data_IF_640582886898
#
_entry.id   IF_640582886898
#
_cell.length_a   1.000
_cell.length_b   1.000
_cell.length_c   1.000
_cell.angle_alpha   90.00
_cell.angle_beta   90.00
_cell.angle_gamma   90.00
#
_symmetry.space_group_name_H-M   'P 1'
#
loop_
_entity.id
_entity.type
_entity.pdbx_description
1 polymer ?
#
# COMPACT_ATOMS: atom_id res chain seq x y z
N UNK A 1 -3.36 7.28 22.42
CA UNK A 1 -4.75 7.86 22.33
C UNK A 1 -5.37 6.76 22.02
N UNK A 2 -6.65 6.26 22.71
CA UNK A 2 -6.97 5.34 22.23
C UNK A 2 -7.85 5.00 20.78
N UNK A 3 -8.11 3.48 20.17
CA UNK A 3 -8.94 3.49 18.44
C UNK A 3 -10.09 4.50 18.91
N UNK A 4 -10.01 5.67 17.80
CA UNK A 4 -11.23 6.26 18.06
C UNK A 4 -12.29 5.35 17.49
N UNK A 5 -12.58 4.86 16.55
CA UNK A 5 -13.71 3.77 16.07
C UNK A 5 -12.94 2.44 15.28
N UNK A 6 -13.91 1.23 15.84
CA UNK A 6 -13.25 0.19 15.15
C UNK A 6 -15.12 -0.89 14.70
N UNK A 7 -14.69 -1.17 13.86
CA UNK A 7 -15.83 -2.34 13.33
C UNK A 7 -15.26 -3.57 12.71
N UNK A 8 -16.25 -4.74 12.92
CA UNK A 8 -16.04 -5.87 12.05
C UNK A 8 -16.28 -5.70 10.48
N UNK A 9 -15.22 -6.23 9.54
CA UNK A 9 -15.58 -5.35 8.50
C UNK A 9 -15.38 -6.66 7.54
N UNK A 10 -15.20 -7.82 7.68
CA UNK A 10 -15.15 -8.67 6.59
C UNK A 10 -15.21 -10.14 7.36
N UNK A 11 -15.61 -11.85 6.55
CA UNK A 11 -15.47 -13.20 6.99
C UNK A 11 -14.36 -13.67 7.30
N UNK A 12 -13.35 -12.89 6.53
CA UNK A 12 -11.88 -13.47 6.17
C UNK A 12 -10.80 -12.11 6.60
N UNK A 13 -9.87 -12.44 6.88
CA UNK A 13 -8.27 -11.20 7.03
C UNK A 13 -8.45 -10.19 5.97
N UNK A 14 -8.31 -9.16 6.22
CA UNK A 14 -8.16 -8.36 5.69
C UNK A 14 -6.71 -7.79 5.65
N UNK A 15 -5.96 -8.06 3.79
CA UNK A 15 -5.02 -8.24 3.74
C UNK A 15 -4.40 -6.75 3.13
N UNK A 16 -5.52 -5.93 2.59
CA UNK A 16 -5.00 -4.78 2.22
C UNK A 16 -6.32 -3.62 2.37
N UNK A 17 -5.64 -2.28 2.72
CA UNK A 17 -6.64 -1.71 2.73
C UNK A 17 -5.94 -0.05 1.96
N UNK A 18 -6.66 0.68 1.44
CA UNK A 18 -6.17 2.12 0.32
C UNK A 18 -7.43 3.21 1.29
N UNK A 19 -6.94 4.55 1.56
CA UNK A 19 -7.75 6.00 2.43
C UNK A 19 -8.00 6.62 1.11
N UNK A 20 -8.70 7.38 0.14
CA UNK A 20 -8.57 8.38 -0.48
C UNK A 20 -9.51 9.45 -0.41
N UNK A 21 -9.59 10.81 -1.17
CA UNK A 21 -9.95 11.53 -1.11
C UNK A 21 -10.72 11.86 -2.14
N UNK A 22 -11.53 12.07 -3.11
CA UNK A 22 -12.61 12.36 -4.41
C UNK A 22 -11.94 13.55 -4.34
N UNK A 23 -11.90 13.79 -5.69
CA UNK A 23 -11.29 15.42 -6.09
C UNK A 23 -12.35 16.37 -6.24
N UNK A 24 -13.72 15.99 -7.02
CA UNK A 24 -14.85 16.04 -6.87
C UNK A 24 -16.33 16.86 -6.14
N UNK A 25 -16.40 15.85 -5.10
CA UNK A 25 -16.99 16.21 -3.98
C UNK A 25 -16.61 16.23 -2.74
N UNK A 26 -14.99 16.31 -2.34
CA UNK A 26 -14.36 15.79 -1.50
C UNK A 26 -14.65 14.55 -0.36
N UNK A 27 -15.49 13.87 -0.97
CA UNK A 27 -15.69 12.67 -0.07
C UNK A 27 -14.56 11.98 0.40
N UNK A 28 -14.67 11.51 1.55
CA UNK A 28 -13.33 10.55 1.88
C UNK A 28 -14.07 9.03 1.52
N UNK A 29 -13.27 8.32 0.99
CA UNK A 29 -13.42 6.61 0.67
C UNK A 29 -12.32 5.60 1.34
N UNK A 30 -12.56 5.04 2.23
CA UNK A 30 -11.93 3.69 2.79
C UNK A 30 -12.04 2.33 1.41
N UNK A 31 -11.06 2.01 1.53
CA UNK A 31 -11.19 0.49 0.55
C UNK A 31 -10.37 -0.19 1.22
N UNK A 32 -11.17 -1.60 1.65
CA UNK A 32 -10.72 -2.76 1.89
C UNK A 32 -10.71 -4.28 0.97
N UNK A 33 -9.55 -4.45 0.92
CA UNK A 33 -9.34 -6.19 0.07
C UNK A 33 -9.55 -6.91 1.22
N UNK A 34 -10.01 -8.44 0.99
CA UNK A 34 -10.01 -9.27 2.17
C UNK A 34 -9.55 -10.86 1.23
N UNK A 35 -9.01 -11.34 2.44
CA UNK A 35 -9.18 -12.99 2.06
C UNK A 35 -10.84 -14.01 1.71
N UNK A 36 -11.65 -13.05 2.06
CA UNK A 36 -13.11 -14.03 1.91
C UNK A 36 -13.72 -12.95 0.53
N UNK A 37 -12.65 -13.18 -0.51
CA UNK A 37 -12.41 -12.30 -2.36
C UNK A 37 -13.53 -11.60 -2.20
N UNK A 38 -13.72 -10.48 -1.30
CA UNK A 38 -14.50 -9.43 -1.57
C UNK A 38 -13.22 -7.83 -1.48
N UNK A 39 -13.62 -6.65 -2.43
CA UNK A 39 -13.42 -5.74 -1.96
C UNK A 39 -14.81 -4.90 -1.46
N UNK A 40 -14.32 -4.04 -0.10
CA UNK A 40 -15.50 -3.06 0.44
C UNK A 40 -15.28 -1.76 0.28
N UNK A 41 -15.96 -0.82 -0.04
CA UNK A 41 -15.51 0.56 -0.18
C UNK A 41 -16.62 1.21 0.69
N UNK A 42 -15.89 2.04 2.03
CA UNK A 42 -16.47 2.55 2.82
C UNK A 42 -16.55 4.07 2.83
N UNK A 43 -17.58 4.83 3.10
CA UNK A 43 -17.58 6.01 3.36
C UNK A 43 -17.06 7.03 4.53
N UNK A 44 -16.02 7.44 4.68
CA UNK A 44 -15.70 8.32 5.90
C UNK A 44 -16.38 9.44 6.15
N UNK A 45 -17.21 9.72 6.75
CA UNK A 45 -18.32 10.56 7.82
C UNK A 45 -18.85 10.50 9.14
N UNK A 46 -18.71 12.05 9.19
CA UNK A 46 -19.40 11.65 10.82
C UNK A 46 -18.24 11.22 11.88
N UNK A 47 -17.43 10.92 11.87
CA UNK A 47 -15.97 10.54 12.72
C UNK A 47 -16.28 8.58 12.64
N UNK A 48 -17.45 8.27 11.33
CA UNK A 48 -17.62 6.95 10.89
C UNK A 48 -17.59 6.03 9.65
N UNK A 49 -17.13 5.05 9.59
CA UNK A 49 -17.31 4.48 8.20
C UNK A 49 -18.71 3.30 8.19
N UNK A 50 -19.07 4.31 7.29
CA UNK A 50 -20.53 3.28 6.72
C UNK A 50 -20.51 2.70 5.49
N UNK A 51 -20.50 1.37 5.19
CA UNK A 51 -20.48 0.22 3.99
C UNK A 51 -21.06 1.51 2.71
N UNK A 52 -20.63 1.46 1.87
CA UNK A 52 -20.97 2.27 0.43
C UNK A 52 -21.36 0.73 -0.56
N UNK A 53 -20.28 -0.14 -0.60
CA UNK A 53 -20.30 -0.84 -1.89
C UNK A 53 -19.62 -2.34 -0.87
N UNK A 54 -20.02 -3.25 -1.42
CA UNK A 54 -19.68 -4.66 -1.61
C UNK A 54 -19.57 -4.99 -3.12
N UNK A 55 -17.85 -4.59 -3.56
CA UNK A 55 -17.88 -5.59 -5.19
C UNK A 55 -17.27 -6.28 -5.11
N UNK A 56 -17.59 -7.73 -5.72
CA UNK A 56 -17.74 -9.31 -6.09
C UNK A 56 -16.93 -9.38 -7.25
N UNK A 57 -16.64 -10.02 -7.47
CA UNK A 57 -15.82 -10.77 -8.43
C UNK A 57 -14.37 -11.74 -8.75
N UNK A 58 -13.61 -11.52 -7.32
CA UNK A 58 -12.79 -11.95 -7.45
C UNK A 58 -12.74 -13.49 -6.74
N UNK A 59 -12.41 -14.31 -7.40
CA UNK A 59 -12.21 -16.17 -6.84
C UNK A 59 -11.49 -16.46 -6.20
N UNK A 60 -10.72 -15.61 -5.69
CA UNK A 60 -9.49 -15.52 -4.87
C UNK A 60 -9.55 -14.65 -3.71
N UNK A 61 -8.77 -14.86 -2.22
CA UNK A 61 -8.17 -13.40 -1.92
C UNK A 61 -7.71 -12.45 -2.09
N UNK A 62 -8.54 -11.20 -2.37
CA UNK A 62 -7.33 -9.89 -2.44
C UNK A 62 -6.28 -9.47 -2.04
N UNK A 63 -5.32 -9.22 -2.71
CA UNK A 63 -3.97 -9.26 -1.83
C UNK A 63 -3.39 -7.48 -2.02
N UNK A 64 -4.09 -7.06 -2.69
CA UNK A 64 -3.58 -5.46 -3.03
C UNK A 64 -4.85 -4.59 -3.40
N UNK A 65 -5.11 -3.87 -2.87
CA UNK A 65 -6.29 -2.55 -3.14
C UNK A 65 -5.42 -1.59 -3.39
N UNK A 66 -5.61 -0.29 -4.12
CA UNK A 66 -5.30 1.29 -4.03
C UNK A 66 -6.74 1.91 -4.96
N UNK A 67 -6.38 3.25 -4.31
CA UNK A 67 -7.14 4.27 -4.69
C UNK A 67 -6.44 5.21 -5.52
N UNK A 68 -7.31 5.44 -6.92
CA UNK A 68 -6.64 6.56 -8.03
C UNK A 68 -6.39 7.78 -7.46
N UNK A 69 -5.56 8.51 -7.79
CA UNK A 69 -5.24 9.88 -6.99
C UNK A 69 -6.13 11.44 -7.49
N UNK A 70 -7.28 10.38 -8.06
CA UNK A 70 -8.36 11.57 -8.60
C UNK A 70 -10.06 10.81 -7.26
N UNK A 71 -9.56 9.93 -6.88
CA UNK A 71 -10.79 9.25 -6.07
C UNK A 71 -11.78 8.71 -6.28
N UNK A 72 -11.98 8.54 -7.68
CA UNK A 72 -13.03 8.31 -8.58
C UNK A 72 -12.39 6.51 -9.20
N UNK A 73 -11.96 5.45 -8.85
CA UNK A 73 -11.58 4.44 -9.18
C UNK A 73 -10.55 3.82 -8.26
N UNK A 74 -11.52 2.89 -7.90
CA UNK A 74 -9.73 1.88 -7.66
C UNK A 74 -9.90 0.51 -8.37
N UNK A 75 -8.71 0.35 -7.79
CA UNK A 75 -7.93 -1.30 -8.10
C UNK A 75 -8.15 -1.83 -7.18
N UNK A 76 -7.93 -3.77 -8.02
CA UNK A 76 -7.37 -4.66 -7.03
C UNK A 76 -6.81 -5.48 -7.57
N UNK A 77 -6.36 -6.51 -7.34
CA UNK A 77 -5.49 -7.52 -7.22
C UNK A 77 -5.64 -9.04 -6.57
N UNK A 78 -5.45 -10.32 -6.33
CA UNK A 78 -5.60 -11.20 -5.84
C UNK A 78 -4.95 -12.59 -6.81
N UNK A 79 -5.08 -13.73 -5.83
CA UNK A 79 -4.51 -14.71 -5.70
C UNK A 79 -4.75 -15.21 -7.51
N UNK A 80 -6.00 -14.79 -7.58
CA UNK A 80 -6.46 -15.54 -8.80
C UNK A 80 -6.28 -14.55 -10.47
N UNK A 81 -4.86 -14.50 -10.21
CA UNK A 81 -4.23 -14.01 -11.17
C UNK A 81 -4.68 -12.40 -11.42
N UNK A 82 -5.93 -11.99 -10.88
CA UNK A 82 -6.67 -10.87 -11.89
C UNK A 82 -6.52 -9.34 -11.71
N UNK A 83 -6.66 -8.84 -12.25
CA UNK A 83 -6.63 -7.35 -11.85
C UNK A 83 -7.94 -6.63 -12.06
N UNK A 84 -8.29 -6.06 -11.46
CA UNK A 84 -9.98 -5.45 -11.67
C UNK A 84 -10.02 -4.00 -11.11
N UNK A 85 -10.67 -3.57 -12.20
CA UNK A 85 -10.95 -2.09 -11.58
C UNK A 85 -11.76 -1.40 -11.66
N UNK A 86 -12.69 -1.02 -10.68
CA UNK A 86 -13.80 -0.60 -10.00
C UNK A 86 -14.52 1.37 -10.16
N UNK A 87 -15.64 1.09 -10.24
CA UNK A 87 -16.10 2.76 -10.49
C UNK A 87 -16.25 2.91 -8.75
N UNK A 88 -15.77 3.70 -8.06
CA UNK A 88 -16.21 4.33 -6.96
C UNK A 88 -17.78 4.78 -6.93
N UNK A 89 -18.32 5.68 -7.69
CA UNK A 89 -19.38 6.19 -7.34
C UNK A 89 -20.87 5.31 -7.78
N UNK A 90 -20.63 3.94 -8.69
CA UNK A 90 -21.63 3.29 -8.86
C UNK A 90 -21.46 2.21 -8.28
N UNK A 91 -20.24 1.68 -7.51
CA UNK A 91 -20.06 0.36 -7.02
C UNK A 91 -19.39 -0.54 -8.20
N UNK A 92 -19.43 -0.13 -9.59
CA UNK A 92 -19.32 -1.23 -11.07
C UNK A 92 -17.97 -2.13 -10.95
N UNK A 93 -17.55 -2.69 -11.24
CA UNK A 93 -16.70 -2.97 -12.33
C UNK A 93 -16.86 -2.43 -13.39
N UNK A 94 -15.58 -1.88 -13.58
CA UNK A 94 -15.51 -1.09 -14.73
C UNK A 94 -14.45 -2.24 -16.10
N UNK A 95 -13.76 -2.86 -15.65
CA UNK A 95 -12.68 -3.93 -16.22
C UNK A 95 -12.20 -5.17 -15.25
N UNK A 96 -11.65 -6.11 -16.06
CA UNK A 96 -11.10 -7.02 -15.59
C UNK A 96 -9.87 -7.15 -16.17
N UNK A 97 -8.95 -7.52 -16.02
CA UNK A 97 -7.15 -7.64 -16.67
C UNK A 97 -6.76 -8.97 -16.48
N UNK A 98 -6.57 -10.09 -16.64
CA UNK A 98 -6.00 -11.49 -16.80
C UNK A 98 -4.51 -10.79 -16.97
N UNK A 99 -4.04 -10.87 -15.78
CA UNK A 99 -2.52 -10.61 -15.80
C UNK A 99 -1.66 -12.26 -16.07
N UNK A 100 -2.45 -13.47 -15.75
CA UNK A 100 -2.11 -14.70 -15.82
C UNK A 100 -1.29 -14.62 -14.86
N UNK A 101 -0.66 -15.96 -14.36
CA UNK A 101 -0.72 -16.59 -13.35
C UNK A 101 0.51 -16.10 -12.32
N UNK A 102 1.34 -15.53 -12.84
CA UNK A 102 3.12 -14.81 -12.17
C UNK A 102 3.05 -13.50 -12.32
N UNK A 103 1.95 -12.75 -13.10
CA UNK A 103 2.03 -11.43 -13.95
C UNK A 103 1.94 -10.48 -12.94
N UNK A 104 1.08 -10.00 -11.57
CA UNK A 104 0.57 -9.43 -10.58
C UNK A 104 0.33 -9.88 -9.11
N UNK A 105 0.65 -9.34 -8.38
CA UNK A 105 0.69 -9.37 -6.96
C UNK A 105 0.02 -7.76 -5.95
N UNK A 106 0.93 -7.06 -5.57
CA UNK A 106 0.57 -5.75 -5.34
C UNK A 106 0.51 -4.42 -6.46
N UNK A 107 -0.27 -3.89 -6.25
CA UNK A 107 -1.04 -2.23 -7.09
C UNK A 107 -0.68 -1.34 -6.58
N UNK A 108 0.17 -0.28 -7.14
CA UNK A 108 -0.08 0.79 -7.42
C UNK A 108 -0.01 1.77 -8.32
N UNK A 109 -1.14 2.58 -8.24
CA UNK A 109 -1.94 3.56 -9.18
C UNK A 109 -0.37 4.90 -9.26
N UNK A 110 0.04 5.24 -10.66
CA UNK A 110 0.36 5.71 -10.83
C UNK A 110 0.21 7.31 -10.27
N UNK A 111 1.24 8.56 -10.29
CA UNK A 111 0.12 10.01 -9.54
C UNK A 111 -0.72 10.20 -10.82
N UNK A 112 -0.71 10.52 -12.27
CA UNK A 112 -1.27 10.95 -12.61
C UNK A 112 -3.30 10.06 -12.93
N UNK A 113 -2.83 8.66 -12.05
CA UNK A 113 -3.55 7.96 -12.58
C UNK A 113 -3.82 7.02 -13.86
N UNK A 114 -2.92 7.55 -14.89
CA UNK A 114 -2.85 6.61 -16.15
C UNK A 114 -2.89 5.57 -15.98
N UNK A 115 -2.00 4.86 -15.54
CA UNK A 115 -1.28 4.00 -15.45
C UNK A 115 -1.42 3.03 -14.19
N UNK A 116 -1.67 1.30 -13.83
CA UNK A 116 -1.39 0.79 -12.67
C UNK A 116 0.05 0.04 -12.88
N UNK A 117 0.92 -0.02 -11.84
CA UNK A 117 1.80 -0.84 -11.57
C UNK A 117 1.38 -2.08 -10.77
N UNK A 118 1.59 -3.49 -11.34
CA UNK A 118 1.78 -4.64 -10.38
C UNK A 118 3.20 -5.38 -10.37
N UNK A 119 3.35 -5.96 -9.74
CA UNK A 119 4.99 -6.72 -9.01
C UNK A 119 4.93 -8.15 -9.56
N UNK A 120 5.33 -8.94 -10.04
CA UNK A 120 5.59 -10.05 -10.84
C UNK A 120 6.61 -11.05 -9.94
N UNK A 121 5.66 -12.42 -10.22
CA UNK A 121 7.20 -13.77 -9.59
C UNK A 121 8.31 -13.87 -10.30
N UNK A 122 8.36 -13.26 -11.25
CA UNK A 122 9.70 -13.43 -12.62
C UNK A 122 10.74 -12.06 -12.29
N UNK A 123 10.24 -11.05 -11.24
CA UNK A 123 11.42 -10.05 -11.17
C UNK A 123 11.11 -9.08 -12.15
N UNK A 124 9.72 -8.96 -12.42
CA UNK A 124 9.25 -7.51 -12.79
C UNK A 124 8.38 -6.85 -12.33
N UNK A 125 7.85 -5.67 -12.80
CA UNK A 125 7.10 -4.95 -12.72
C UNK A 125 6.24 -4.65 -13.53
N UNK A 126 4.76 -4.69 -13.96
CA UNK A 126 4.29 -4.82 -15.45
C UNK A 126 3.24 -3.39 -15.30
N UNK A 127 3.53 -2.85 -16.63
CA UNK A 127 3.12 -1.56 -16.15
C UNK A 127 1.35 -1.35 -17.32
N UNK A 128 0.22 -1.55 -16.49
CA UNK A 128 -0.83 -1.36 -17.77
C UNK A 128 -1.51 -0.43 -17.59
N UNK A 129 -2.01 0.61 -18.96
CA UNK A 129 -2.68 1.23 -18.78
C UNK A 129 -4.12 1.00 -18.48
N UNK A 130 -4.35 2.14 -17.59
CA UNK A 130 -5.86 2.11 -17.14
C UNK A 130 -6.95 2.21 -17.86
N UNK A 131 -6.93 2.96 -18.94
CA UNK A 131 -7.96 3.33 -19.96
C UNK A 131 -8.09 2.00 -20.75
N UNK A 132 -6.44 1.38 -21.00
CA UNK A 132 -6.64 0.54 -21.70
C UNK A 132 -6.53 -1.00 -21.63
N UNK A 133 -6.72 -1.09 -20.24
CA UNK A 133 -6.52 -2.34 -19.27
C UNK A 133 -5.51 -3.80 -20.15
N UNK A 134 -4.55 -2.65 -20.71
CA UNK A 134 -3.35 -4.11 -21.66
C UNK A 134 -2.24 -3.05 -20.55
N UNK A 135 -1.27 -4.24 -20.79
CA UNK A 135 0.40 -3.90 -20.47
C UNK A 135 1.01 -3.59 -21.25
N UNK A 136 0.91 -2.72 -21.06
CA UNK A 136 1.64 -1.03 -22.24
C UNK A 136 3.54 -1.42 -21.80
N UNK A 137 4.06 -1.65 -20.91
CA UNK A 137 5.85 -1.95 -20.95
C UNK A 137 5.83 -2.56 -19.36
N UNK A 138 7.21 -3.48 -19.65
CA UNK A 138 7.28 -3.78 -18.34
C UNK A 138 8.85 -3.17 -17.69
N UNK A 139 9.06 -3.18 -16.54
CA UNK A 139 10.69 -2.75 -15.88
C UNK A 139 11.12 -4.15 -15.35
N UNK A 140 12.32 -4.69 -16.06
CA UNK A 140 12.74 -6.03 -15.31
C UNK A 140 14.10 -5.39 -14.21
N UNK A 141 14.18 -5.92 -12.92
CA UNK A 141 15.01 -6.06 -12.10
C UNK A 141 16.07 -7.49 -12.32
N UNK A 142 16.00 -8.07 -13.29
CA UNK A 142 16.57 -9.24 -13.43
C UNK A 142 16.66 -9.97 -12.05
N UNK A 143 15.85 -9.64 -10.75
CA UNK A 143 15.86 -10.35 -9.54
C UNK A 143 14.64 -11.35 -9.89
N UNK A 144 14.09 -12.08 -8.47
CA UNK A 144 12.90 -12.87 -7.52
C UNK A 144 11.82 -11.97 -7.36
N UNK A 145 10.98 -12.84 -7.26
CA UNK A 145 8.94 -12.07 -6.76
C UNK A 145 9.25 -10.60 -6.08
N UNK A 146 8.33 -9.90 -6.84
CA UNK A 146 8.69 -8.06 -6.32
C UNK A 146 7.02 -8.27 -5.64
N UNK A 147 7.22 -8.35 -4.24
CA UNK A 147 5.91 -8.41 -3.30
C UNK A 147 5.97 -6.81 -2.87
N UNK A 148 6.48 -5.44 -3.39
CA UNK A 148 5.88 -4.33 -2.98
C UNK A 148 6.41 -3.29 -4.23
N UNK A 149 5.52 -2.53 -4.21
CA UNK A 149 6.12 -1.54 -5.05
C UNK A 149 5.23 -0.02 -4.61
N UNK A 150 5.96 0.94 -5.25
CA UNK A 150 4.91 2.52 -4.92
C UNK A 150 5.77 3.33 -5.95
N UNK A 151 4.74 4.42 -6.73
CA UNK A 151 5.48 5.18 -7.32
C UNK A 151 5.75 6.15 -6.33
N UNK A 152 7.11 7.29 -6.59
CA UNK A 152 6.93 8.52 -6.27
C UNK A 152 5.88 9.56 -6.43
N UNK A 153 5.62 10.71 -5.32
CA UNK A 153 4.89 11.64 -5.58
C UNK A 153 4.62 12.74 -6.84
N UNK A 154 6.19 12.81 -7.26
CA UNK A 154 6.45 13.48 -7.98
C UNK A 154 6.48 13.07 -9.41
N UNK A 155 6.02 11.55 -9.85
CA UNK A 155 6.45 10.71 -10.61
C UNK A 155 7.60 10.53 -11.35
N UNK A 156 8.70 10.62 -10.96
CA UNK A 156 9.97 10.56 -11.28
C UNK A 156 10.58 9.07 -11.13
N UNK A 157 10.31 8.85 -9.96
CA UNK A 157 10.96 7.45 -9.74
C UNK A 157 9.56 6.11 -9.84
N UNK A 158 9.95 5.09 -10.02
CA UNK A 158 9.20 3.59 -9.12
C UNK A 158 10.21 2.81 -8.56
N UNK A 159 9.68 2.47 -7.32
CA UNK A 159 10.72 1.57 -6.12
C UNK A 159 10.02 0.30 -6.07
N UNK A 160 10.19 -1.27 -6.02
CA UNK A 160 10.13 -2.10 -5.96
C UNK A 160 11.04 -3.39 -5.09
N UNK A 161 9.99 -3.49 -4.04
CA UNK A 161 10.71 -4.52 -2.87
C UNK A 161 11.21 -5.96 -3.03
N UNK A 162 11.89 -6.75 -3.24
CA UNK A 162 11.83 -8.51 -3.94
C UNK A 162 11.73 -9.26 -2.66
N UNK A 163 11.29 -10.56 -3.15
CA UNK A 163 11.00 -11.48 -1.56
C UNK A 163 12.31 -11.68 -0.97
N UNK A 164 13.70 -11.42 -1.42
CA UNK A 164 15.17 -11.84 -1.32
C UNK A 164 16.20 -10.41 -0.68
N UNK A 165 14.77 -9.31 -0.15
CA UNK A 165 15.05 -8.18 0.58
C UNK A 165 15.91 -7.42 -0.39
N UNK A 166 16.03 -7.46 -1.72
CA UNK A 166 16.69 -6.45 -2.73
C UNK A 166 15.85 -5.27 -2.99
N UNK A 167 15.91 -3.89 -3.53
CA UNK A 167 15.16 -2.62 -3.09
C UNK A 167 16.04 -2.63 -4.78
N UNK A 168 15.12 -1.89 -5.46
CA UNK A 168 15.46 -1.65 -6.91
C UNK A 168 14.31 0.13 -7.54
N UNK A 169 15.05 0.45 -7.90
CA UNK A 169 14.25 2.20 -7.94
C UNK A 169 15.02 2.00 -9.37
N UNK A 170 13.96 2.61 -10.29
CA UNK A 170 13.68 2.84 -11.65
C UNK A 170 13.60 4.32 -12.27
N UNK A 171 13.67 4.90 -13.39
CA UNK A 171 13.68 5.92 -13.86
C UNK A 171 12.16 5.79 -14.45
N UNK A 172 11.05 5.87 -13.91
CA UNK A 172 10.00 6.22 -14.88
C UNK A 172 10.18 6.70 -16.31
N UNK A 173 10.81 8.12 -16.54
CA UNK A 173 10.55 8.32 -17.84
C UNK A 173 11.03 7.99 -19.25
N UNK A 174 12.44 7.20 -18.88
CA UNK A 174 13.25 5.76 -19.67
C UNK A 174 12.96 4.98 -19.51
N UNK A 175 12.27 4.61 -18.39
CA UNK A 175 12.03 2.83 -18.25
C UNK A 175 13.32 2.16 -17.68
N UNK A 176 14.38 3.37 -17.19
CA UNK A 176 15.98 2.69 -17.23
C UNK A 176 15.85 2.36 -15.08
N UNK A 177 16.37 0.62 -15.06
CA UNK A 177 17.22 0.72 -13.56
C UNK A 177 17.67 1.64 -13.40
N UNK A 178 18.08 2.56 -12.07
CA UNK A 178 19.00 4.05 -11.48
C UNK A 178 19.67 3.06 -10.81
N UNK A 179 19.16 2.18 -9.59
CA UNK A 179 20.06 2.09 -8.22
C UNK A 179 19.48 -0.14 -8.26
N UNK A 180 19.78 -0.61 -7.33
CA UNK A 180 19.90 -1.34 -6.89
C UNK A 180 20.96 -1.78 -5.62
N UNK A 181 19.64 -2.03 -4.57
CA UNK A 181 20.04 -2.00 -2.99
C UNK A 181 19.97 -3.30 -2.12
N UNK A 182 20.91 -3.59 -1.90
CA UNK A 182 20.79 -4.91 -0.63
C UNK A 182 20.48 -4.21 0.25
N UNK A 183 18.99 -4.52 0.55
CA UNK A 183 18.25 -3.51 1.77
C UNK A 183 17.85 -4.37 2.86
N UNK A 184 17.51 -5.48 2.87
CA UNK A 184 17.18 -6.58 3.50
C UNK A 184 17.96 -7.97 3.27
N UNK A 185 17.42 -8.49 4.33
CA UNK A 185 18.21 -9.65 4.59
C UNK A 185 16.97 -11.00 4.32
N UNK A 186 15.88 -10.00 4.12
CA UNK A 186 13.96 -11.00 4.13
C UNK A 186 13.63 -10.29 3.28
N UNK A 187 12.37 -11.05 2.64
CA UNK A 187 10.84 -10.01 2.26
C UNK A 187 11.10 -8.54 2.51
N UNK A 188 10.74 -7.47 1.51
CA UNK A 188 9.90 -6.71 1.78
C UNK A 188 8.63 -6.87 1.37
N UNK A 189 7.81 -6.45 2.64
CA UNK A 189 6.72 -6.52 1.89
C UNK A 189 5.72 -5.15 1.71
N UNK A 190 6.49 -3.87 1.81
CA UNK A 190 5.68 -2.79 1.74
C UNK A 190 6.67 -1.76 1.83
N UNK A 191 6.88 -0.85 0.68
CA UNK A 191 7.56 0.56 0.66
C UNK A 191 6.92 1.51 0.29
N UNK A 192 7.35 2.72 0.77
CA UNK A 192 6.69 4.08 0.47
C UNK A 192 7.85 5.45 0.09
N UNK A 193 7.24 5.67 -0.93
CA UNK A 193 8.04 7.19 -0.51
C UNK A 193 7.53 8.17 -0.08
N UNK A 194 8.24 9.80 1.11
CA UNK A 194 8.03 10.61 1.47
C UNK A 194 6.84 11.50 0.21
N UNK A 195 6.10 12.17 0.79
CA UNK A 195 5.09 13.20 -0.06
C UNK A 195 6.35 14.13 -0.57
N UNK A 196 7.27 14.48 -0.90
CA UNK A 196 8.63 15.29 -1.02
C UNK A 196 9.47 14.55 -2.06
N UNK A 197 9.45 13.18 -2.16
CA UNK A 197 9.92 12.24 -3.02
C UNK A 197 11.13 11.70 -2.12
N UNK A 198 11.56 12.37 -1.48
CA UNK A 198 12.97 12.33 -0.86
C UNK A 198 13.48 11.48 -0.38
N UNK A 199 12.94 10.76 0.56
CA UNK A 199 12.67 9.39 1.06
C UNK A 199 12.03 8.30 0.69
N UNK A 200 12.76 7.19 0.82
CA UNK A 200 11.96 5.97 0.38
C UNK A 200 12.00 4.96 2.15
N UNK A 201 11.38 4.91 2.23
CA UNK A 201 10.79 4.00 3.54
C UNK A 201 10.58 2.22 3.18
N UNK A 202 11.18 1.43 3.63
CA UNK A 202 10.88 0.10 3.04
C UNK A 202 10.42 -0.65 4.77
N UNK A 203 9.89 -1.71 4.17
CA UNK A 203 9.38 -2.68 5.89
C UNK A 203 9.78 -4.23 5.33
N UNK A 204 10.54 -4.89 6.29
CA UNK A 204 10.80 -6.08 6.05
C UNK A 204 10.44 -7.57 7.20
N UNK A 205 10.32 -8.52 6.72
CA UNK A 205 10.27 -9.70 7.48
C UNK A 205 11.33 -9.41 8.58
N UNK A 206 12.33 -9.26 8.52
CA UNK A 206 13.66 -8.96 9.80
C UNK A 206 13.13 -8.34 10.55
N UNK A 207 12.25 -7.49 10.76
CA UNK A 207 11.18 -6.92 11.72
C UNK A 207 11.84 -5.11 11.55
N UNK A 208 12.82 -4.84 10.89
CA UNK A 208 13.11 -3.64 10.37
C UNK A 208 12.52 -2.70 9.85
N UNK A 209 12.42 -1.68 9.74
CA UNK A 209 12.51 -0.43 9.20
C UNK A 209 13.73 0.42 8.42
N UNK A 210 13.69 0.22 7.40
CA UNK A 210 14.87 1.43 7.07
C UNK A 210 14.48 2.33 5.64
N UNK A 211 15.19 3.24 6.14
CA UNK A 211 14.94 4.31 5.57
C UNK A 211 16.18 4.98 4.35
N UNK A 212 16.24 5.05 3.53
CA UNK A 212 16.79 5.68 2.37
C UNK A 212 16.67 6.86 1.94
N UNK A 213 17.41 7.98 1.23
CA UNK A 213 18.32 8.99 0.37
C UNK A 213 17.62 8.25 -0.89
N UNK A 214 16.74 8.90 -1.46
CA UNK A 214 16.04 8.64 -3.29
C UNK A 214 17.41 9.06 -4.18
N UNK A 215 17.88 10.43 -3.83
CA UNK A 215 18.95 10.99 -4.83
C UNK A 215 20.22 10.51 -4.64
N UNK A 216 20.85 9.81 -3.57
CA UNK A 216 22.09 8.91 -3.78
C UNK A 216 22.01 7.78 -3.57
N UNK A 217 20.71 7.43 -2.76
CA UNK A 217 20.48 5.78 -2.65
C UNK A 217 21.66 5.43 -1.79
N UNK A 218 21.60 5.78 -0.66
CA UNK A 218 22.05 4.72 0.41
C UNK A 218 21.34 5.10 1.46
N UNK A 219 21.30 4.44 2.67
CA UNK A 219 20.99 4.30 3.56
C UNK A 219 20.75 5.23 4.54
N UNK A 220 19.72 6.34 5.07
CA UNK A 220 19.83 7.03 5.92
C UNK A 220 19.58 6.88 7.33
N UNK A 221 18.86 5.25 7.64
CA UNK A 221 18.86 5.35 8.51
C UNK A 221 18.21 3.73 8.73
N UNK A 222 18.38 2.75 10.23
CA UNK A 222 17.30 2.05 10.13
C UNK A 222 17.11 1.36 11.64
N UNK A 223 15.34 1.41 11.65
CA UNK A 223 14.78 1.70 12.66
C UNK A 223 14.52 0.12 13.43
N UNK A 224 14.27 0.17 14.77
CA UNK A 224 14.21 -1.06 15.34
C UNK A 224 12.59 -0.87 16.15
N UNK A 225 11.58 -2.16 16.47
CA UNK A 225 11.13 -1.59 17.38
C UNK A 225 9.89 -2.87 17.55
N UNK A 226 9.50 -3.11 15.71
CA UNK A 226 8.59 -4.33 16.14
C UNK A 226 9.25 -5.38 16.36
N UNK A 227 8.09 -6.42 17.18
CA UNK A 227 8.80 -7.43 17.53
C UNK A 227 8.59 -9.26 16.81
N UNK A 228 8.02 -8.31 15.36
CA UNK A 228 7.83 -9.31 13.70
C UNK A 228 7.86 -8.81 12.82
N UNK A 229 7.42 -9.43 11.73
CA UNK A 229 7.36 -8.89 10.13
C UNK A 229 6.49 -7.76 10.03
N UNK A 230 7.26 -6.35 9.70
CA UNK A 230 6.88 -5.70 9.57
C UNK A 230 5.85 -5.16 7.93
N UNK A 231 4.70 -5.71 8.19
CA UNK A 231 4.08 -5.70 6.83
C UNK A 231 3.75 -4.63 6.18
N UNK A 232 3.39 -3.64 7.04
CA UNK A 232 3.32 -2.11 5.71
C UNK A 232 3.60 -0.66 6.23
N UNK A 233 4.17 -0.08 5.78
CA UNK A 233 4.18 0.95 5.97
C UNK A 233 3.75 2.49 4.93
N UNK A 234 3.48 3.41 5.68
CA UNK A 234 2.57 4.55 5.09
C UNK A 234 3.04 6.01 5.07
N UNK A 235 3.78 6.46 4.77
CA UNK A 235 3.71 8.21 5.21
C UNK A 235 2.59 9.24 5.50
N UNK A 236 2.48 9.62 6.80
CA UNK A 236 1.85 10.93 6.70
C UNK A 236 2.01 12.19 5.43
N UNK A 237 0.85 12.62 4.93
CA UNK A 237 1.19 13.80 4.22
C UNK A 237 1.80 15.40 4.89
N UNK A 238 2.31 15.16 6.07
CA UNK A 238 3.26 16.06 6.89
C UNK A 238 4.50 15.79 6.41
N UNK A 239 4.75 14.92 5.68
CA UNK A 239 6.38 15.07 5.46
C UNK A 239 7.43 14.32 6.08
N UNK A 240 6.32 14.26 7.84
CA UNK A 240 7.59 14.06 9.11
C UNK A 240 7.31 12.89 9.61
N UNK A 241 6.12 12.24 9.67
CA UNK A 241 5.79 11.40 10.61
C UNK A 241 5.54 10.05 9.23
N UNK A 242 5.64 9.04 9.69
CA UNK A 242 5.13 7.25 8.87
C UNK A 242 4.48 6.66 9.94
N UNK A 243 3.31 5.98 9.64
CA UNK A 243 2.97 4.45 10.28
C UNK A 243 3.50 3.32 9.78
N UNK A 244 3.90 2.47 10.63
CA UNK A 244 3.95 0.78 10.39
C UNK A 244 3.33 0.08 11.37
N UNK A 245 2.55 -1.24 10.45
CA UNK A 245 2.02 -1.83 11.01
C UNK A 245 2.72 -4.00 11.12
N UNK A 246 2.71 -4.09 11.65
CA UNK A 246 3.24 -5.48 11.84
C UNK A 246 2.45 -6.54 12.51
N UNK A 247 3.12 -8.22 12.01
CA UNK A 247 2.86 -9.15 12.72
C UNK A 247 2.91 -9.47 14.43
N UNK A 248 2.80 -8.37 14.82
CA UNK A 248 3.43 -8.80 16.37
C UNK A 248 1.88 -7.71 17.04
N UNK A 249 1.02 -7.31 15.96
CA UNK A 249 -0.39 -7.09 16.40
C UNK A 249 -0.21 -5.60 16.24
N UNK A 250 0.54 -4.74 16.73
CA UNK A 250 0.83 -3.61 16.29
C UNK A 250 0.93 -2.21 15.58
N UNK A 251 0.38 -1.39 15.97
CA UNK A 251 0.47 -0.05 14.78
C UNK A 251 1.65 0.86 15.52
N UNK A 252 2.46 1.09 14.71
CA UNK A 252 3.45 2.55 15.39
C UNK A 252 3.83 3.69 14.00
N UNK A 253 3.96 4.62 15.22
CA UNK A 253 3.99 5.98 14.81
C UNK A 253 5.33 6.73 14.58
N UNK A 254 6.09 6.76 13.68
CA UNK A 254 7.44 7.45 13.97
C UNK A 254 7.43 9.02 13.23
N UNK A 255 8.41 9.40 14.03
CA UNK A 255 9.37 10.44 13.10
C UNK A 255 10.03 10.14 12.50
N UNK A 256 10.64 10.59 11.18
CA UNK A 256 11.52 10.36 10.18
C UNK A 256 12.33 10.68 10.16
N UNK A 257 12.34 12.20 11.24
CA UNK A 257 13.71 12.87 11.14
C UNK A 257 14.57 12.34 12.56
N UNK A 258 13.89 12.06 13.54
CA UNK A 258 14.38 11.68 14.87
C UNK A 258 14.91 10.27 14.79
N UNK A 259 14.00 9.10 14.10
CA UNK A 259 14.10 7.93 14.11
C UNK A 259 13.65 7.43 14.99
N UNK A 260 12.72 7.99 15.82
CA UNK A 260 11.79 7.60 17.14
C UNK A 260 10.44 6.97 16.86
N UNK A 261 10.31 5.89 17.38
CA UNK A 261 8.29 5.68 18.14
C UNK A 261 8.12 6.85 18.73
N UNK A 262 7.03 7.51 18.01
CA UNK A 262 6.28 8.52 18.50
C UNK A 262 4.85 8.09 19.66
N UNK A 263 4.47 7.09 18.53
CA UNK A 263 3.34 6.73 19.38
C UNK A 263 3.31 4.61 18.80
N UNK A 264 2.40 3.93 20.32
CA UNK A 264 2.43 2.59 19.31
C UNK A 264 0.51 2.23 20.30
N UNK A 265 0.13 1.72 18.63
CA UNK A 265 -1.26 1.47 19.58
C UNK A 265 -1.49 -0.04 19.47
N UNK A 266 -2.04 -0.78 20.34
CA UNK A 266 -2.23 -1.98 20.92
C UNK A 266 -3.67 -2.26 20.69
N UNK A 267 -4.20 -2.24 20.09
CA UNK A 267 -5.91 -2.15 20.26
C UNK A 267 -6.48 -3.73 18.92
N UNK A 268 -5.22 -4.23 18.07
CA UNK A 268 -5.40 -4.89 17.08
C UNK A 268 -5.28 -6.41 18.34
N UNK A 269 -6.32 -7.05 17.98
CA UNK A 269 -5.88 -8.77 18.47
C UNK A 269 -5.29 -10.00 17.56
N UNK A 270 -4.95 -9.53 16.83
CA UNK A 270 -4.06 -10.22 15.67
C UNK A 270 -2.65 -9.33 14.94
N UNK A 271 -2.71 -10.10 13.55
CA UNK A 271 -1.53 -9.54 12.61
C UNK A 271 -2.26 -8.07 12.01
N UNK A 272 -1.35 -7.23 11.65
CA UNK A 272 -2.11 -5.99 11.37
C UNK A 272 -1.20 -5.74 10.06
N UNK A 273 -2.34 -6.04 8.56
CA UNK A 273 -1.60 -6.55 7.86
C UNK A 273 -1.22 -4.93 6.73
N UNK A 274 -2.41 -3.49 7.19
CA UNK A 274 -2.17 -2.69 6.32
C UNK A 274 -2.73 -1.11 7.07
N UNK A 275 -1.66 -0.40 6.97
CA UNK A 275 -2.13 1.00 7.64
C UNK A 275 -1.99 1.84 6.28
N UNK A 276 -2.39 2.85 6.76
CA UNK A 276 -2.82 4.60 5.56
C UNK A 276 -3.21 5.73 6.45
N UNK A 277 -2.60 6.71 5.88
CA UNK A 277 -3.21 7.96 6.82
C UNK A 277 -4.44 8.49 5.69
N UNK A 278 -5.20 8.85 6.19
CA UNK A 278 -6.01 10.36 5.71
C UNK A 278 -5.41 11.40 5.15
N UNK A 279 -6.59 11.83 3.77
CA UNK A 279 -5.32 12.67 3.31
C UNK A 279 -5.31 13.90 4.13
N UNK A 280 -5.66 14.38 4.94
CA UNK A 280 -5.33 15.62 6.04
C UNK A 280 -3.92 15.05 6.68
N UNK A 281 -3.92 13.87 7.05
CA UNK A 281 -3.05 13.39 7.87
C UNK A 281 -3.30 13.07 9.53
N UNK A 282 -4.51 13.66 9.52
CA UNK A 282 -5.15 13.55 11.13
C UNK A 282 -6.15 12.73 11.78
N UNK A 283 -5.87 11.41 10.60
CA UNK A 283 -6.19 10.09 10.95
C UNK A 283 -5.39 9.15 10.20
N UNK A 284 -5.75 7.88 10.77
CA UNK A 284 -4.78 6.40 10.63
C UNK A 284 -6.19 5.41 10.16
N UNK A 285 -5.84 4.48 9.35
CA UNK A 285 -6.59 3.41 9.21
C UNK A 285 -6.08 2.22 9.21
N UNK A 286 -6.17 1.15 9.88
CA UNK A 286 -5.11 0.01 10.21
C UNK A 286 -6.69 -1.28 9.63
N UNK A 287 -5.69 -2.62 9.16
CA UNK A 287 -6.57 -3.57 9.31
C UNK A 287 -5.74 -5.07 9.40
N UNK A 288 -6.44 -6.30 9.75
CA UNK A 288 -5.62 -7.03 10.00
C UNK A 288 -6.63 -8.41 9.85
N UNK A 289 -5.83 -9.57 10.77
CA UNK A 289 -6.23 -10.62 10.36
C UNK A 289 -7.74 -10.70 11.90
N UNK A 290 -7.68 -10.11 12.59
CA UNK A 290 -8.59 -10.15 13.56
C UNK A 290 -10.13 -9.28 12.94
N UNK A 291 -9.98 -9.03 11.36
CA UNK A 291 -11.38 -8.93 9.96
C UNK A 291 -12.07 -7.51 10.87
N UNK A 292 -11.30 -6.90 11.75
CA UNK A 292 -11.32 -5.41 11.81
C UNK A 292 -10.70 -4.48 11.03
N UNK A 293 -11.61 -3.28 11.02
CA UNK A 293 -10.70 -1.82 10.05
C UNK A 293 -11.12 -1.43 11.92
N UNK A 294 -9.80 -0.53 11.84
CA UNK A 294 -9.52 0.42 13.32
C UNK A 294 -9.09 1.92 12.77
N UNK A 295 -10.15 2.62 12.61
CA UNK A 295 -9.32 4.34 12.67
C UNK A 295 -8.68 5.41 14.31
N UNK A 296 -7.73 5.45 14.16
CA UNK A 296 -7.18 6.46 15.26
C UNK A 296 -7.07 7.51 15.12
N UNK A 297 -7.17 8.46 15.70
CA UNK A 297 -6.56 10.15 15.45
C UNK A 297 -4.94 10.27 15.70
N UNK A 298 -4.46 10.63 14.43
CA UNK A 298 -2.57 10.85 14.86
C UNK A 298 -2.64 11.56 15.92
N UNK A 299 -1.53 11.10 16.70
CA UNK A 299 -0.53 11.59 18.02
C UNK A 299 -0.29 12.90 18.00
N UNK A 300 0.40 13.55 16.45
CA UNK A 300 1.39 14.32 16.11
C UNK A 300 0.48 15.18 15.04
#
# INVERSE_FOLDING_TARGET
LPCLYSLLAHDDAIWSVAWGKNKNDGSETVISGSLDDLVKVWKWNDEKLDLQWTLEGHQLGVVSVDISHTGAIAASSSLDAHIRLWDLETGKQIKSIDAGPVDAWSLAFSPDSQYLATGSHVGKVNIFGVETGKKEYSLDTRGKFILSIAYSPDGKYLASGAIDGIINIFDIATGKLLHTLEGHAMPIRSLTFSPDSQLLVTASDDGYIKIYDVQHANLAGTLSGHGSWVLNVAFCPDDTHFVSSSSDKSVKVWDAGTRTCVHTFFDHQDQVWGVKYNGSGSKIVSVGDDQEIHIYDCPV
#
